data_IF_894792981244
#
_entry.id   IF_894792981244
#
_cell.length_a   1.000
_cell.length_b   1.000
_cell.length_c   1.000
_cell.angle_alpha   90.00
_cell.angle_beta   90.00
_cell.angle_gamma   90.00
#
_symmetry.space_group_name_H-M   'P 1'
#
loop_
_entity.id
_entity.type
_entity.pdbx_description
1 polymer ?
#
# COMPACT_ATOMS: atom_id res chain seq x y z
N UNK A 1 -6.75 -8.25 -21.90
CA UNK A 1 -7.49 -8.34 -21.19
C UNK A 1 -7.41 -8.99 -19.59
N UNK A 2 -7.73 -7.62 -18.80
CA UNK A 2 -7.62 -8.02 -17.41
C UNK A 2 -8.70 -8.55 -16.85
N UNK A 3 -8.26 -9.99 -15.80
CA UNK A 3 -9.43 -10.61 -15.33
C UNK A 3 -9.04 -10.59 -13.67
N UNK A 4 -8.25 -9.53 -13.03
CA UNK A 4 -7.93 -8.64 -11.61
C UNK A 4 -8.60 -7.75 -11.78
N UNK A 5 -9.27 -7.27 -10.36
CA UNK A 5 -9.93 -6.25 -9.69
C UNK A 5 -8.97 -4.72 -9.46
N UNK A 6 -9.61 -4.07 -9.55
CA UNK A 6 -8.54 -2.97 -9.65
C UNK A 6 -7.88 -2.86 -8.20
N UNK A 7 -8.91 -3.41 -7.14
CA UNK A 7 -8.42 -3.47 -5.40
C UNK A 7 -7.05 -4.10 -5.59
N UNK A 8 -7.35 -5.13 -6.45
CA UNK A 8 -6.01 -6.34 -6.52
C UNK A 8 -4.85 -5.89 -7.04
N UNK A 9 -5.04 -5.20 -8.59
CA UNK A 9 -4.06 -4.34 -9.35
C UNK A 9 -3.39 -3.73 -7.97
N UNK A 10 -3.89 -2.82 -7.25
CA UNK A 10 -3.32 -1.71 -6.37
C UNK A 10 -2.13 -2.18 -4.89
N UNK A 11 -3.36 -3.27 -4.59
CA UNK A 11 -2.65 -4.29 -3.43
C UNK A 11 -1.30 -4.94 -4.05
N UNK A 12 -1.48 -5.64 -5.09
CA UNK A 12 -0.28 -6.27 -5.20
C UNK A 12 0.87 -5.60 -5.79
N UNK A 13 0.79 -4.48 -6.62
CA UNK A 13 1.59 -3.47 -7.14
C UNK A 13 2.35 -2.54 -5.90
N UNK A 14 1.40 -2.30 -4.88
CA UNK A 14 2.02 -1.27 -4.11
C UNK A 14 2.78 -2.45 -2.92
N UNK A 15 2.38 -3.59 -2.69
CA UNK A 15 3.18 -4.86 -2.18
C UNK A 15 4.81 -4.70 -2.79
N UNK A 16 4.27 -5.21 -3.81
CA UNK A 16 5.76 -5.73 -4.64
C UNK A 16 6.36 -4.42 -4.10
N UNK A 17 6.27 -3.59 -4.60
CA UNK A 17 7.06 -2.09 -4.68
C UNK A 17 7.52 -1.65 -3.56
N UNK A 18 6.97 -1.60 -2.03
CA UNK A 18 7.61 -1.62 -0.70
C UNK A 18 8.04 -2.30 -0.65
N UNK A 19 8.06 -3.75 -1.07
CA UNK A 19 9.01 -4.81 -0.31
C UNK A 19 10.16 -4.83 -1.15
N UNK A 20 10.82 -4.36 -2.06
CA UNK A 20 12.42 -4.21 -2.33
C UNK A 20 13.14 -2.75 -2.01
N UNK A 21 12.21 -1.68 -1.10
CA UNK A 21 12.56 -0.90 -1.10
C UNK A 21 13.62 -0.74 0.36
N UNK A 22 14.58 0.24 0.46
CA UNK A 22 15.70 -0.18 1.25
C UNK A 22 14.83 0.54 2.64
N UNK A 23 15.37 -0.59 4.24
CA UNK A 23 14.25 -0.53 5.07
C UNK A 23 13.10 -1.12 5.26
N UNK A 24 12.30 -1.63 3.74
CA UNK A 24 11.41 -2.42 4.21
C UNK A 24 12.15 -4.25 3.61
N UNK A 25 12.89 -4.33 3.65
CA UNK A 25 13.35 -5.61 2.76
C UNK A 25 13.25 -7.15 3.30
N UNK A 26 13.41 -6.48 5.08
CA UNK A 26 12.77 -7.45 5.81
C UNK A 26 11.25 -7.50 6.28
N UNK A 27 10.83 -7.08 5.98
CA UNK A 27 9.03 -7.10 5.90
C UNK A 27 8.62 -7.52 4.95
N UNK A 28 7.71 -8.48 5.68
CA UNK A 28 6.74 -9.38 4.99
C UNK A 28 5.14 -8.57 4.44
N UNK A 29 5.33 -8.07 3.29
CA UNK A 29 4.08 -7.48 2.59
C UNK A 29 3.26 -8.84 1.79
N UNK A 30 1.55 -8.59 2.72
CA UNK A 30 0.56 -9.40 2.62
C UNK A 30 -0.18 -8.27 1.78
N UNK A 31 -1.11 -9.20 0.80
CA UNK A 31 -2.34 -8.24 0.17
C UNK A 31 -3.83 -8.84 1.03
N UNK A 32 -4.59 -8.13 1.29
CA UNK A 32 -5.95 -8.36 2.19
C UNK A 32 -5.66 -9.54 2.61
N UNK A 33 -5.76 -10.43 1.59
CA UNK A 33 -6.51 -11.75 1.92
C UNK A 33 -5.54 -12.69 2.60
N UNK A 34 -4.29 -12.23 2.68
CA UNK A 34 -3.03 -12.97 3.45
C UNK A 34 -2.77 -12.69 4.52
N UNK A 35 -3.00 -11.55 5.19
CA UNK A 35 -3.16 -11.24 6.71
C UNK A 35 -3.19 -12.51 7.70
N UNK A 36 -3.26 -13.92 7.35
CA UNK A 36 -3.32 -14.66 8.23
C UNK A 36 -1.98 -15.15 8.78
N UNK A 37 -1.01 -14.87 8.44
CA UNK A 37 0.44 -15.03 9.06
C UNK A 37 0.52 -14.07 9.83
N UNK A 38 1.19 -14.93 10.83
CA UNK A 38 1.65 -14.16 12.41
C UNK A 38 3.56 -14.15 11.91
N UNK A 39 4.12 -13.66 10.91
CA UNK A 39 5.55 -13.39 10.86
C UNK A 39 5.70 -12.30 11.22
N UNK A 40 6.30 -11.42 11.85
CA UNK A 40 6.70 -10.18 12.10
C UNK A 40 8.13 -10.17 11.86
N UNK A 41 8.27 -8.82 11.41
CA UNK A 41 7.33 -7.65 11.29
C UNK A 41 6.73 -8.08 9.25
N UNK A 42 5.88 -7.95 9.43
CA UNK A 42 4.55 -7.71 8.34
C UNK A 42 3.70 -6.24 8.09
N UNK A 43 3.53 -6.25 6.78
CA UNK A 43 2.66 -5.00 6.47
C UNK A 43 1.42 -5.57 5.88
N UNK A 44 0.22 -5.34 6.22
CA UNK A 44 -0.73 -5.67 5.24
C UNK A 44 -0.68 -4.64 4.56
N UNK A 45 -1.36 -4.80 2.85
CA UNK A 45 -1.75 -3.66 2.26
C UNK A 45 -3.38 -3.87 2.05
N UNK A 46 -4.36 -3.22 2.37
CA UNK A 46 -5.65 -3.31 1.42
C UNK A 46 -6.08 -2.33 1.20
N UNK A 47 -6.94 -2.36 -0.17
CA UNK A 47 -7.38 -1.51 -0.90
C UNK A 47 -9.22 -1.75 -0.93
N UNK A 48 -9.27 -0.79 0.54
CA UNK A 48 -10.72 -0.94 1.12
C UNK A 48 -11.84 -0.66 0.30
N UNK A 49 -11.46 0.16 -1.19
CA UNK A 49 -12.83 0.61 -1.80
C UNK A 49 -11.85 1.17 -3.06
N UNK A 50 -12.62 1.59 -4.29
CA UNK A 50 -12.44 1.62 -5.23
C UNK A 50 -13.57 2.44 -5.94
N UNK A 51 -13.56 3.66 -6.40
CA UNK A 51 -14.66 4.96 -6.79
C UNK A 51 -14.42 5.50 -7.38
N UNK A 52 -15.38 5.46 -9.31
CA UNK A 52 -14.93 6.55 -10.27
C UNK A 52 -14.72 7.87 -9.30
N UNK A 53 -14.12 9.05 -9.54
CA UNK A 53 -13.93 10.37 -9.17
C UNK A 53 -15.14 11.11 -9.82
N UNK A 54 -15.80 11.56 -8.85
CA UNK A 54 -17.30 12.49 -9.12
C UNK A 54 -16.98 13.86 -10.30
N UNK A 55 -15.51 14.00 -10.50
CA UNK A 55 -15.74 15.39 -11.67
C UNK A 55 -14.99 14.80 -12.66
N UNK A 56 -15.05 13.32 -13.04
CA UNK A 56 -14.16 12.98 -14.35
C UNK A 56 -15.17 11.66 -14.44
N UNK A 57 -15.38 11.55 -16.17
CA UNK A 57 -15.80 10.78 -17.17
C UNK A 57 -16.81 9.26 -16.15
N UNK A 58 -18.27 8.74 -16.06
CA UNK A 58 -17.90 7.36 -15.53
C UNK A 58 -17.98 6.62 -16.74
N UNK A 59 -16.93 5.01 -16.44
CA UNK A 59 -16.62 4.12 -17.47
C UNK A 59 -15.36 4.88 -18.07
N UNK A 60 -14.78 6.12 -17.76
CA UNK A 60 -13.68 6.15 -18.23
C UNK A 60 -12.55 4.95 -17.59
N UNK A 61 -12.23 4.37 -16.71
CA UNK A 61 -11.69 3.45 -16.20
C UNK A 61 -10.72 3.84 -15.12
N UNK A 62 -10.90 5.58 -14.75
CA UNK A 62 -10.34 6.25 -13.78
C UNK A 62 -11.16 5.57 -12.05
N UNK A 63 -9.96 5.66 -11.22
CA UNK A 63 -10.83 5.02 -9.94
C UNK A 63 -10.10 5.78 -8.88
N UNK A 64 -10.45 6.87 -7.93
CA UNK A 64 -9.63 6.74 -6.29
C UNK A 64 -10.04 5.80 -5.56
N UNK A 65 -8.72 5.26 -5.24
CA UNK A 65 -9.06 4.05 -4.38
C UNK A 65 -8.21 4.51 -2.60
N UNK A 66 -9.38 3.85 -1.94
CA UNK A 66 -8.55 4.25 -0.45
C UNK A 66 -8.16 3.06 0.11
N UNK A 67 -6.53 3.39 0.34
CA UNK A 67 -6.01 2.20 0.34
C UNK A 67 -5.29 2.58 2.05
N UNK A 68 -5.44 1.19 2.93
CA UNK A 68 -4.50 0.98 4.24
C UNK A 68 -3.82 -0.09 4.20
N UNK A 69 -2.67 0.63 4.71
CA UNK A 69 -1.51 -0.20 5.13
C UNK A 69 -1.62 -0.48 6.58
N UNK A 70 -0.95 -1.30 7.09
CA UNK A 70 -0.52 -1.83 8.18
C UNK A 70 0.56 -2.13 8.65
N UNK A 71 1.52 -1.73 9.21
CA UNK A 71 2.82 -2.19 9.54
C UNK A 71 2.68 -2.91 10.95
N UNK A 72 3.47 -4.07 11.13
CA UNK A 72 3.50 -4.38 12.24
C UNK A 72 4.90 -4.84 13.27
N UNK A 73 5.44 -4.65 13.67
CA UNK A 73 6.83 -5.28 14.07
C UNK A 73 6.67 -5.61 15.54
N UNK A 74 7.51 -6.74 15.82
CA UNK A 74 7.56 -7.66 17.07
C UNK A 74 7.81 -6.59 18.56
N UNK A 75 7.29 -6.06 19.30
CA UNK A 75 7.44 -5.20 20.36
C UNK A 75 8.45 -6.00 21.51
N UNK A 76 8.51 -7.23 21.48
CA UNK A 76 9.56 -7.98 22.27
C UNK A 76 11.06 -7.78 21.65
N UNK A 77 11.11 -7.75 20.58
CA UNK A 77 12.33 -7.87 19.66
C UNK A 77 12.98 -6.03 18.85
N UNK A 78 11.88 -5.75 19.26
CA UNK A 78 11.67 -3.91 18.54
C UNK A 78 11.56 -3.30 18.72
N UNK A 79 12.45 -1.87 19.24
CA UNK A 79 12.41 -1.03 19.78
C UNK A 79 10.65 -0.08 18.92
N UNK A 80 10.92 0.94 19.44
CA UNK A 80 9.47 1.61 18.87
C UNK A 80 10.40 2.52 18.01
N UNK A 81 11.43 3.26 18.19
CA UNK A 81 12.66 3.59 17.41
C UNK A 81 12.67 3.39 16.15
N UNK A 82 12.98 1.77 16.03
CA UNK A 82 13.06 0.99 15.18
C UNK A 82 12.05 0.74 14.22
N UNK A 83 11.03 0.93 15.01
CA UNK A 83 9.65 0.21 14.23
C UNK A 83 9.09 1.62 13.66
N UNK A 84 9.10 3.14 14.35
CA UNK A 84 9.63 4.28 13.25
C UNK A 84 10.23 4.49 12.41
N UNK A 85 11.18 3.62 12.45
CA UNK A 85 12.36 4.06 11.24
C UNK A 85 11.63 3.12 10.19
N UNK A 86 11.40 2.20 10.26
CA UNK A 86 10.43 1.41 9.53
C UNK A 86 9.18 2.12 8.35
N UNK A 87 8.51 2.76 10.00
CA UNK A 87 7.21 3.43 9.25
C UNK A 87 7.50 4.73 8.20
N UNK A 88 9.09 5.61 8.76
CA UNK A 88 9.22 6.55 8.06
C UNK A 88 9.98 5.56 6.60
N UNK A 89 10.11 4.54 6.32
CA UNK A 89 10.83 4.37 5.15
C UNK A 89 8.99 4.40 4.31
N UNK A 90 8.40 3.20 4.53
CA UNK A 90 7.19 3.35 3.87
C UNK A 90 6.37 4.55 3.69
N UNK A 91 6.36 5.64 4.44
CA UNK A 91 6.17 6.36 4.24
C UNK A 91 6.60 7.49 3.10
N UNK A 92 7.96 7.57 3.52
CA UNK A 92 8.73 8.00 2.42
C UNK A 92 8.95 7.47 0.92
N UNK A 93 8.97 5.89 1.05
CA UNK A 93 8.41 5.87 -0.41
C UNK A 93 7.41 5.82 -0.62
N UNK A 94 5.98 5.91 -0.60
CA UNK A 94 5.29 6.28 -0.88
C UNK A 94 4.46 7.89 -1.29
N UNK A 95 5.69 8.74 -0.98
CA UNK A 95 5.72 9.99 -1.45
C UNK A 95 6.42 10.01 -2.91
N UNK A 96 7.30 8.99 -3.06
CA UNK A 96 8.16 8.79 -4.12
C UNK A 96 6.67 8.61 -5.46
N UNK A 97 6.34 9.50 -6.24
CA UNK A 97 5.25 9.26 -6.75
C UNK A 97 6.25 8.90 -8.27
N UNK A 98 7.19 8.71 -8.62
CA UNK A 98 7.77 8.69 -9.98
C UNK A 98 7.70 7.10 -9.95
N UNK A 99 8.33 6.91 -8.60
CA UNK A 99 8.64 5.57 -8.42
C UNK A 99 7.71 4.92 -8.47
N UNK A 100 6.48 5.03 -7.68
CA UNK A 100 5.48 4.27 -7.74
C UNK A 100 4.54 4.55 -9.24
N UNK A 101 4.92 5.61 -9.80
CA UNK A 101 4.11 5.52 -11.05
C UNK A 101 4.84 4.25 -12.49
N UNK A 102 6.54 4.43 -11.96
CA UNK A 102 7.18 3.55 -12.56
C UNK A 102 6.77 1.72 -12.33
N UNK A 103 6.33 1.62 -10.86
CA UNK A 103 5.93 -0.01 -10.76
C UNK A 103 4.67 -0.10 -11.30
N UNK A 104 3.56 0.41 -11.55
CA UNK A 104 2.59 0.44 -12.06
C UNK A 104 2.51 0.22 -12.92
N UNK A 105 3.63 1.21 -13.89
CA UNK A 105 3.73 1.44 -15.50
C UNK A 105 4.48 -0.22 -15.67
N UNK A 106 5.37 -0.97 -14.80
CA UNK A 106 5.90 -2.18 -15.38
C UNK A 106 4.93 -3.54 -14.99
N UNK A 107 3.80 -3.43 -14.24
CA UNK A 107 2.59 -4.35 -13.91
C UNK A 107 2.08 -4.57 -15.87
N UNK A 108 1.99 -3.04 -16.63
CA UNK A 108 0.97 -2.90 -17.49
C UNK A 108 -0.92 -2.77 -17.06
N UNK A 109 -1.12 -3.16 -15.80
CA UNK A 109 -2.59 -3.33 -15.52
C UNK A 109 -2.75 -2.08 -14.87
N UNK A 110 -2.46 -1.20 -14.72
CA UNK A 110 -3.25 0.49 -14.35
C UNK A 110 -1.85 1.46 -14.51
N UNK A 111 -2.44 2.79 -14.88
CA UNK A 111 -1.49 3.96 -14.73
C UNK A 111 -1.75 4.64 -13.22
N UNK A 112 -0.95 5.12 -12.49
CA UNK A 112 -0.91 5.47 -11.14
C UNK A 112 -0.86 6.80 -11.75
N UNK A 113 -1.61 7.87 -11.22
CA UNK A 113 -1.66 9.32 -11.53
C UNK A 113 -1.37 10.17 -10.20
N UNK A 114 -1.52 9.59 -9.12
CA UNK A 114 -1.50 10.73 -7.81
C UNK A 114 -1.46 9.46 -6.87
N UNK A 115 -0.71 9.96 -5.32
CA UNK A 115 -0.80 9.61 -3.99
C UNK A 115 -0.74 10.24 -2.82
N UNK A 116 -2.03 10.27 -2.54
CA UNK A 116 -2.02 11.25 -1.29
C UNK A 116 -2.16 10.86 0.16
N UNK A 117 -1.26 11.04 1.18
CA UNK A 117 -1.57 10.18 2.31
C UNK A 117 -2.52 10.88 3.27
N UNK A 118 -3.46 10.53 4.06
CA UNK A 118 -4.22 10.76 4.62
C UNK A 118 -3.85 10.87 6.16
N UNK A 119 -3.81 9.83 6.63
CA UNK A 119 -3.65 10.00 7.89
C UNK A 119 -2.49 8.56 8.55
N UNK A 120 -1.98 8.76 9.38
CA UNK A 120 -0.77 7.71 9.82
C UNK A 120 -0.79 7.22 11.66
N UNK A 121 -1.74 6.78 11.89
CA UNK A 121 -2.03 5.96 13.10
C UNK A 121 -1.32 5.04 13.99
N UNK A 122 -0.43 5.57 15.16
CA UNK A 122 0.34 4.24 15.67
C UNK A 122 -0.47 3.86 16.65
N UNK A 123 -0.36 2.74 17.31
CA UNK A 123 -0.34 1.75 18.18
C UNK A 123 0.10 0.87 18.50
N UNK A 124 -0.49 0.22 19.87
CA UNK A 124 0.28 -1.54 20.10
C UNK A 124 -0.88 -2.22 20.08
N UNK A 125 -0.84 -3.15 19.80
CA UNK A 125 -1.91 -4.43 19.60
C UNK A 125 -0.94 -5.85 20.30
N UNK A 126 -1.82 -6.17 20.81
CA UNK A 126 -0.78 -7.65 21.87
C UNK A 126 0.79 -7.19 21.90
N UNK A 127 1.39 -7.46 21.57
CA UNK A 127 2.85 -7.51 21.54
C UNK A 127 3.36 -6.95 20.30
N UNK A 128 2.50 -6.27 19.78
CA UNK A 128 3.27 -5.72 18.16
C UNK A 128 3.02 -4.31 18.39
N UNK A 129 3.90 -3.39 17.50
CA UNK A 129 3.72 -2.77 17.01
C UNK A 129 2.94 -2.05 16.46
N UNK A 130 2.15 -1.07 15.99
CA UNK A 130 1.22 -1.57 14.75
C UNK A 130 1.15 0.24 14.63
N UNK A 131 1.07 0.18 13.25
CA UNK A 131 0.99 2.10 12.43
C UNK A 131 0.48 1.76 11.56
N UNK A 132 -0.99 2.13 11.26
CA UNK A 132 -2.03 2.54 10.00
C UNK A 132 -1.78 3.50 9.24
N UNK A 133 -1.63 3.31 8.14
CA UNK A 133 -1.63 4.45 7.29
C UNK A 133 -2.58 4.68 6.00
N UNK A 134 -3.10 5.38 5.84
CA UNK A 134 -4.18 5.68 4.72
C UNK A 134 -3.99 6.58 3.74
N UNK A 135 -4.15 5.91 2.81
CA UNK A 135 -3.83 6.74 1.40
C UNK A 135 -4.58 6.81 0.08
N UNK A 136 -5.04 7.77 -0.34
CA UNK A 136 -5.75 7.88 -1.36
C UNK A 136 -4.78 7.69 -3.23
N UNK A 137 -4.94 6.84 -3.99
CA UNK A 137 -4.24 6.63 -4.75
C UNK A 137 -4.98 6.64 -6.19
N UNK A 138 -5.00 7.60 -7.36
CA UNK A 138 -5.73 7.53 -8.41
C UNK A 138 -5.20 6.42 -9.01
N UNK A 139 -5.91 5.83 -9.60
CA UNK A 139 -5.67 5.17 -10.81
C UNK A 139 -6.40 4.89 -12.25
N UNK A 140 -5.55 4.53 -13.42
CA UNK A 140 -6.58 4.59 -14.28
C UNK A 140 -6.68 3.29 -14.82
N UNK A 141 -7.14 2.45 -15.42
CA UNK A 141 -7.15 1.23 -15.87
C UNK A 141 -7.16 1.41 -17.47
N UNK A 142 -6.14 0.20 -18.00
CA UNK A 142 -6.10 0.68 -19.63
C UNK A 142 -7.76 -0.02 -20.34
N UNK A 143 -7.53 0.63 -21.60
CA UNK A 143 -8.96 0.43 -22.02
C UNK A 143 -9.05 -1.07 -22.43
N UNK A 144 -10.22 -1.73 -22.69
CA UNK A 144 -10.18 -2.77 -22.93
C UNK A 144 -9.98 -3.34 -24.09
#
# INVERSE_FOLDING_TARGET
MGTKSIRHIVEATLATYLSTQTGLTTVTFLTGDSAATQTLPKAVVLCASARAPADLPEGAGNYSCSVRITLFSNADDTTLADHRARCAALSGNMRDLTSIKAAFAATGDATCYDVTMNSEDEGIDERSWATAFSFDVLVVLPAA
#
